data_IF_943510026398
#
_entry.id   IF_943510026398
#
_cell.length_a   1.000
_cell.length_b   1.000
_cell.length_c   1.000
_cell.angle_alpha   90.00
_cell.angle_beta   90.00
_cell.angle_gamma   90.00
#
_symmetry.space_group_name_H-M   'P 1'
#
loop_
_entity.id
_entity.type
_entity.pdbx_description
1 polymer ?
#
# COMPACT_ATOMS: atom_id res chain seq x y z
N UNK A 1 -12.39 1.21 23.02
CA UNK A 1 -14.49 1.65 23.20
C UNK A 1 -14.61 0.64 22.09
N UNK A 2 -15.18 -0.57 22.45
CA UNK A 2 -15.29 -1.91 22.19
C UNK A 2 -15.98 -1.75 20.40
N UNK A 3 -15.20 -2.32 19.20
CA UNK A 3 -14.87 -2.26 17.88
C UNK A 3 -16.49 -2.60 17.50
N UNK A 4 -17.24 -2.26 16.93
CA UNK A 4 -18.53 -2.77 15.75
C UNK A 4 -18.01 -3.79 15.27
N UNK A 5 -19.52 -4.97 14.97
CA UNK A 5 -19.13 -5.92 13.61
C UNK A 5 -17.97 -5.87 12.38
N UNK A 6 -18.40 -4.75 12.13
CA UNK A 6 -17.99 -4.16 10.53
C UNK A 6 -16.32 -3.76 10.93
N UNK A 7 -15.97 -2.84 12.18
CA UNK A 7 -14.57 -2.44 11.71
C UNK A 7 -13.79 -3.80 12.43
N UNK A 8 -14.46 -4.64 13.02
CA UNK A 8 -13.31 -5.83 13.31
C UNK A 8 -13.25 -6.38 12.40
N UNK A 9 -14.12 -6.55 11.13
CA UNK A 9 -13.69 -7.73 9.92
C UNK A 9 -12.84 -6.71 9.41
N UNK A 10 -13.13 -5.21 9.13
CA UNK A 10 -12.37 -4.24 8.42
C UNK A 10 -10.58 -4.96 9.02
N UNK A 11 -10.18 -4.51 10.70
CA UNK A 11 -9.38 -5.14 11.27
C UNK A 11 -8.98 -6.52 10.69
N UNK A 12 -9.31 -7.22 10.34
CA UNK A 12 -9.40 -8.39 9.88
C UNK A 12 -8.44 -8.35 8.74
N UNK A 13 -9.06 -7.69 8.18
CA UNK A 13 -8.65 -7.60 6.34
C UNK A 13 -7.42 -6.69 6.07
N UNK A 14 -7.53 -5.07 6.52
CA UNK A 14 -6.40 -4.58 6.80
C UNK A 14 -4.86 -4.80 6.48
N UNK A 15 -4.55 -6.25 7.20
CA UNK A 15 -2.87 -6.68 6.99
C UNK A 15 -2.65 -6.92 5.84
N UNK A 16 -4.07 -7.86 5.13
CA UNK A 16 -4.10 -8.95 3.91
C UNK A 16 -3.84 -7.10 2.22
N UNK A 17 -4.59 -6.21 2.84
CA UNK A 17 -4.55 -4.76 1.55
C UNK A 17 -3.52 -4.06 1.79
N UNK A 18 -2.59 -4.08 2.98
CA UNK A 18 -1.63 -3.75 3.37
C UNK A 18 -0.17 -4.77 2.75
N UNK A 19 -0.47 -6.03 2.77
CA UNK A 19 0.71 -6.60 1.99
C UNK A 19 0.85 -6.54 0.79
N UNK A 20 -0.73 -6.60 0.13
CA UNK A 20 -0.49 -6.38 -1.65
C UNK A 20 -0.34 -5.24 -1.86
N UNK A 21 -0.23 -4.18 -1.24
CA UNK A 21 0.32 -2.65 -1.97
C UNK A 21 1.71 -3.12 -1.62
N UNK A 22 2.28 -3.62 -0.40
CA UNK A 22 3.41 -3.27 -0.07
C UNK A 22 4.30 -3.91 -1.44
N UNK A 23 3.85 -5.37 -1.58
CA UNK A 23 4.22 -6.34 -2.77
C UNK A 23 4.10 -5.46 -4.15
N UNK A 24 2.82 -5.04 -4.45
CA UNK A 24 2.62 -4.11 -5.18
C UNK A 24 4.07 -3.06 -5.32
N UNK A 25 4.47 -2.37 -4.70
CA UNK A 25 5.32 -1.09 -4.29
C UNK A 25 6.75 -2.34 -4.62
N UNK A 26 7.20 -2.88 -4.03
CA UNK A 26 8.34 -3.47 -4.70
C UNK A 26 8.57 -4.01 -5.95
N UNK A 27 7.62 -4.90 -6.35
CA UNK A 27 7.52 -4.94 -7.47
C UNK A 27 7.77 -3.89 -8.70
N UNK A 28 6.91 -2.49 -7.98
CA UNK A 28 7.50 -1.46 -9.39
C UNK A 28 8.95 -0.92 -9.20
N UNK A 29 9.35 -0.91 -7.35
CA UNK A 29 10.25 -0.56 -7.48
C UNK A 29 11.94 -1.39 -8.05
N UNK A 30 11.52 -2.80 -7.65
CA UNK A 30 12.57 -3.56 -8.79
C UNK A 30 12.58 -3.83 -10.57
N UNK A 31 10.84 -3.60 -11.12
CA UNK A 31 11.00 -2.87 -12.29
C UNK A 31 11.55 -1.64 -12.59
N UNK A 32 11.43 -0.62 -11.64
CA UNK A 32 12.66 0.59 -11.89
C UNK A 32 13.85 0.40 -11.75
N UNK A 33 14.53 -0.51 -11.17
CA UNK A 33 15.78 -0.55 -10.77
C UNK A 33 16.88 -1.22 -12.29
N UNK A 34 15.47 -2.03 -13.32
CA UNK A 34 15.90 -2.59 -14.38
C UNK A 34 17.22 -1.34 -15.68
N UNK A 35 17.65 -1.37 -15.95
CA UNK A 35 17.91 -0.60 -16.79
C UNK A 35 17.69 -0.58 -18.11
N UNK A 36 17.16 -1.53 -18.39
CA UNK A 36 16.09 -1.72 -19.76
C UNK A 36 14.55 -0.83 -19.60
N UNK A 37 14.38 -0.70 -18.75
CA UNK A 37 12.61 -0.55 -18.21
C UNK A 37 13.26 1.56 -18.09
N UNK A 38 14.47 2.07 -18.01
CA UNK A 38 14.94 3.35 -18.30
C UNK A 38 14.61 3.79 -19.70
N UNK A 39 14.54 2.75 -20.14
CA UNK A 39 14.97 3.10 -21.69
C UNK A 39 13.11 3.55 -22.14
N UNK A 40 12.31 3.22 -21.85
CA UNK A 40 10.86 3.38 -22.16
C UNK A 40 10.28 5.01 -21.05
N UNK A 41 10.61 6.21 -21.08
CA UNK A 41 10.30 7.18 -21.11
C UNK A 41 8.70 7.51 -20.24
N UNK A 42 8.14 7.40 -20.96
CA UNK A 42 6.57 6.75 -20.12
C UNK A 42 5.94 6.28 -19.11
N UNK A 43 6.59 4.87 -19.10
CA UNK A 43 6.30 3.84 -18.04
C UNK A 43 6.96 4.37 -17.00
N UNK A 44 8.18 4.80 -16.65
CA UNK A 44 8.89 5.33 -15.47
C UNK A 44 8.01 6.61 -15.04
N UNK A 45 7.54 7.46 -15.36
CA UNK A 45 6.80 8.59 -15.00
C UNK A 45 5.58 7.94 -14.31
N UNK A 46 4.54 7.07 -15.04
CA UNK A 46 3.82 6.53 -14.54
C UNK A 46 3.84 5.29 -13.14
N UNK A 47 5.28 4.67 -13.19
CA UNK A 47 5.62 4.15 -12.31
C UNK A 47 5.87 4.92 -11.11
N UNK A 48 6.60 5.93 -11.28
CA UNK A 48 6.69 6.95 -10.03
C UNK A 48 5.32 7.51 -9.46
N UNK A 49 4.28 7.39 -10.36
CA UNK A 49 3.12 7.82 -9.76
C UNK A 49 2.36 6.96 -8.61
N UNK A 50 2.36 5.52 -9.53
CA UNK A 50 1.59 4.77 -8.98
C UNK A 50 3.00 4.05 -7.35
N UNK A 51 4.01 4.55 -7.93
CA UNK A 51 4.39 3.84 -5.99
C UNK A 51 4.50 5.38 -5.43
N UNK A 52 4.18 6.69 -5.88
CA UNK A 52 4.05 7.34 -4.92
C UNK A 52 2.41 7.72 -4.40
N UNK A 53 1.33 7.08 -4.69
CA UNK A 53 0.02 6.51 -4.99
C UNK A 53 0.24 5.50 -3.30
N UNK A 54 0.58 4.47 -3.74
CA UNK A 54 0.41 3.48 -2.95
C UNK A 54 1.48 3.84 -1.29
N UNK A 55 2.14 4.25 -1.53
CA UNK A 55 2.88 5.38 -0.09
C UNK A 55 2.19 5.77 0.37
N UNK A 56 0.99 6.54 -0.31
CA UNK A 56 -0.06 7.51 0.48
C UNK A 56 -1.02 6.20 0.94
N UNK A 57 -1.60 5.64 0.35
CA UNK A 57 -2.16 4.28 0.66
C UNK A 57 -1.96 3.37 1.56
N UNK A 58 -0.75 2.98 1.99
CA UNK A 58 0.45 2.20 2.97
C UNK A 58 0.07 3.15 4.40
N UNK A 59 0.53 4.41 4.15
CA UNK A 59 0.33 5.20 5.26
C UNK A 59 -1.42 5.31 5.59
N UNK A 60 -2.66 5.69 5.10
CA UNK A 60 -3.54 5.90 5.41
C UNK A 60 -4.17 4.32 6.26
N UNK A 61 -3.63 3.68 5.26
CA UNK A 61 -4.05 1.92 5.72
C UNK A 61 -3.51 1.29 7.35
N UNK A 62 -1.91 1.89 7.36
CA UNK A 62 -1.61 1.77 8.73
C UNK A 62 -2.12 2.61 9.80
N UNK A 63 -2.20 3.63 9.19
CA UNK A 63 -2.62 4.98 10.30
C UNK A 63 -4.54 4.13 10.69
N UNK A 64 -5.35 3.42 10.48
CA UNK A 64 -6.29 3.02 10.18
C UNK A 64 -6.44 2.00 10.79
N UNK A 65 -5.53 0.97 10.73
CA UNK A 65 -5.29 -0.05 11.16
C UNK A 65 -4.88 0.07 12.86
N UNK A 66 -3.91 1.19 13.16
CA UNK A 66 -3.83 1.35 14.16
C UNK A 66 -5.37 2.11 15.14
N UNK A 67 -5.59 3.28 14.72
CA UNK A 67 -6.87 3.53 15.28
C UNK A 67 -7.77 2.16 15.18
N UNK A 68 -7.78 1.46 14.93
CA UNK A 68 -8.80 0.32 15.12
C UNK A 68 -8.28 -0.71 16.11
N UNK A 69 -7.10 -1.32 16.28
CA UNK A 69 -6.48 -1.80 17.24
C UNK A 69 -6.39 -0.96 18.91
N UNK A 70 -5.97 0.55 18.95
CA UNK A 70 -6.34 1.21 19.99
C UNK A 70 -8.04 1.78 20.81
N UNK A 71 -8.63 1.10 19.71
CA UNK A 71 -9.82 0.99 20.46
C UNK A 71 -10.42 -0.57 20.92
N UNK A 72 -9.83 -1.55 19.89
CA UNK A 72 -9.88 -2.99 20.84
C UNK A 72 -10.14 -2.77 22.19
#
# INVERSE_FOLDING_TARGET
>A
KKLSFKEKRELETLPETIDLLEKEQEDLNLKMADPGYYRKKGFVTETKIRIGAIQKELFEHYRHWEELENKL
#
